data_IF_855564842124
#
_entry.id   IF_855564842124
#
_cell.length_a   1.000
_cell.length_b   1.000
_cell.length_c   1.000
_cell.angle_alpha   90.00
_cell.angle_beta   90.00
_cell.angle_gamma   90.00
#
_symmetry.space_group_name_H-M   'P 1'
#
loop_
_entity.id
_entity.type
_entity.pdbx_description
1 polymer ?
#
# COMPACT_ATOMS: atom_id res chain seq x y z
N UNK A 1 5.25 16.06 -0.64
CA UNK A 1 6.30 14.82 -0.66
C UNK A 1 7.67 15.29 -0.50
N UNK A 2 7.38 15.03 0.81
CA UNK A 2 8.69 15.14 1.65
C UNK A 2 10.12 13.85 1.63
N UNK A 3 10.87 14.10 0.76
CA UNK A 3 11.47 13.12 0.57
C UNK A 3 12.84 12.70 2.03
N UNK A 4 12.78 13.69 2.78
CA UNK A 4 14.18 13.10 3.78
C UNK A 4 13.35 12.34 4.64
N UNK A 5 12.07 12.10 5.37
CA UNK A 5 11.05 12.02 6.08
C UNK A 5 10.81 10.21 4.97
N UNK A 6 10.84 10.30 4.13
CA UNK A 6 10.63 8.84 3.37
C UNK A 6 12.33 7.88 3.10
N UNK A 7 12.76 8.33 3.17
CA UNK A 7 14.48 8.16 2.94
C UNK A 7 15.02 7.72 4.96
N UNK A 8 14.10 8.48 5.83
CA UNK A 8 14.21 8.10 7.29
C UNK A 8 13.63 7.09 8.03
N UNK A 9 12.37 6.57 7.28
CA UNK A 9 11.74 5.55 7.89
C UNK A 9 12.37 3.89 8.72
N UNK A 10 11.83 3.34 9.64
CA UNK A 10 12.49 2.07 9.57
C UNK A 10 12.46 1.24 8.72
N UNK A 11 13.32 0.20 8.35
CA UNK A 11 13.15 -0.70 7.43
C UNK A 11 13.01 -1.83 8.18
N UNK A 12 12.70 -2.70 7.88
CA UNK A 12 12.08 -4.21 8.35
C UNK A 12 13.76 -4.79 7.73
N UNK A 13 14.15 -5.75 8.26
CA UNK A 13 15.03 -6.44 8.71
C UNK A 13 14.96 -7.28 6.95
N UNK A 14 15.72 -7.86 6.03
CA UNK A 14 15.93 -8.17 4.65
C UNK A 14 15.48 -9.62 5.01
N UNK A 15 15.46 -10.65 5.92
CA UNK A 15 14.73 -12.14 6.20
C UNK A 15 13.33 -11.83 6.23
N UNK A 16 13.01 -10.58 7.04
CA UNK A 16 11.76 -10.79 7.34
C UNK A 16 10.90 -10.18 6.51
N UNK A 17 11.26 -8.81 5.87
CA UNK A 17 10.83 -8.28 4.25
C UNK A 17 10.68 -8.71 3.41
N UNK A 18 10.94 -9.89 2.79
CA UNK A 18 10.49 -10.96 2.23
C UNK A 18 9.73 -11.77 1.76
N UNK A 19 9.65 -11.85 3.15
CA UNK A 19 8.57 -12.99 4.04
C UNK A 19 6.68 -12.51 4.08
N UNK A 20 7.43 -11.21 5.14
CA UNK A 20 5.70 -10.51 4.90
C UNK A 20 5.68 -9.77 3.45
N UNK A 21 6.37 -9.05 2.93
CA UNK A 21 6.06 -8.93 1.78
C UNK A 21 4.93 -10.19 0.63
N UNK A 22 5.69 -11.50 0.65
CA UNK A 22 5.08 -12.23 -0.22
C UNK A 22 3.74 -12.85 0.89
N UNK A 23 3.66 -13.10 1.75
CA UNK A 23 2.34 -13.30 2.18
C UNK A 23 1.45 -12.15 2.63
N UNK A 24 1.24 -10.89 2.62
CA UNK A 24 1.37 -9.86 2.18
C UNK A 24 -0.14 -9.71 0.52
N UNK A 25 1.12 -10.11 -0.15
CA UNK A 25 1.03 -9.74 -1.97
C UNK A 25 -0.01 -11.07 -1.95
N UNK A 26 0.37 -12.41 -1.03
CA UNK A 26 -0.77 -13.81 -1.55
C UNK A 26 -2.21 -13.72 -1.02
N UNK A 27 -2.24 -12.44 -0.18
CA UNK A 27 -3.90 -12.85 0.92
C UNK A 27 -4.54 -11.73 0.24
N UNK A 28 -3.82 -10.66 -0.24
CA UNK A 28 -4.73 -9.27 -1.11
C UNK A 28 -4.89 -9.43 -2.16
N UNK A 29 -3.59 -10.25 -2.99
CA UNK A 29 -3.77 -9.60 -4.48
C UNK A 29 -3.84 -10.65 -4.89
N UNK A 30 -4.45 -11.12 -6.20
CA UNK A 30 -4.97 -12.15 -7.04
C UNK A 30 -3.63 -12.45 -7.50
N UNK A 31 -2.58 -13.35 -7.43
CA UNK A 31 -1.51 -13.72 -8.04
C UNK A 31 -1.60 -14.66 -8.95
N UNK A 32 -2.77 -15.40 -8.86
CA UNK A 32 -3.18 -15.96 -10.53
C UNK A 32 -3.53 -15.66 -12.04
N UNK A 33 -3.65 -14.44 -11.34
CA UNK A 33 -4.15 -13.66 -12.70
C UNK A 33 -3.28 -13.36 -13.79
N UNK A 34 -3.35 -12.96 -15.47
CA UNK A 34 -2.82 -12.71 -16.27
C UNK A 34 -1.88 -11.45 -16.01
N UNK A 35 -2.45 -10.28 -15.21
CA UNK A 35 -1.80 -9.04 -15.07
C UNK A 35 -0.66 -9.40 -14.04
N UNK A 36 -0.94 -9.92 -13.09
CA UNK A 36 0.28 -10.27 -12.34
C UNK A 36 1.28 -10.85 -13.00
N UNK A 37 1.32 -12.31 -13.85
CA UNK A 37 1.85 -13.12 -14.14
C UNK A 37 2.92 -12.32 -15.30
N UNK A 38 2.23 -11.36 -16.02
CA UNK A 38 3.20 -10.85 -17.28
C UNK A 38 3.39 -9.44 -16.97
N UNK A 39 3.63 -8.20 -15.62
CA UNK A 39 3.86 -7.46 -14.83
C UNK A 39 4.19 -7.15 -14.04
N UNK A 40 3.57 -7.61 -13.05
CA UNK A 40 4.32 -7.82 -11.33
C UNK A 40 5.01 -9.54 -11.20
N UNK A 41 5.18 -10.25 -11.93
CA UNK A 41 6.13 -11.62 -11.47
C UNK A 41 7.57 -11.25 -12.78
N UNK A 42 7.10 -10.44 -13.53
CA UNK A 42 7.73 -10.46 -14.62
C UNK A 42 8.88 -9.08 -14.91
N UNK A 43 8.15 -8.18 -14.64
CA UNK A 43 8.79 -6.57 -14.93
C UNK A 43 8.59 -5.83 -14.09
N UNK A 44 10.23 -4.72 -14.61
CA UNK A 44 10.49 -4.25 -13.77
C UNK A 44 9.37 -3.64 -11.95
N UNK A 45 8.62 -4.45 -11.13
CA UNK A 45 8.62 -4.22 -10.06
C UNK A 45 7.35 -3.46 -10.24
N UNK A 46 6.73 -3.06 -9.06
CA UNK A 46 5.15 -3.82 -8.96
C UNK A 46 4.15 -2.44 -9.03
N UNK A 47 2.89 -3.27 -9.48
CA UNK A 47 2.07 -2.38 -10.03
C UNK A 47 1.03 -3.47 -9.34
N UNK A 48 0.73 -3.77 -8.12
CA UNK A 48 -0.35 -3.96 -7.40
C UNK A 48 -2.03 -3.69 -7.29
N UNK A 49 -2.03 -2.69 -7.64
CA UNK A 49 -3.54 -1.53 -7.63
C UNK A 49 -4.17 -2.80 -8.81
N UNK A 50 -3.62 -2.72 -9.95
CA UNK A 50 -4.14 -3.07 -10.96
C UNK A 50 -4.22 -4.80 -10.98
N UNK A 51 -3.59 -5.24 -9.95
CA UNK A 51 -4.56 -7.29 -9.65
C UNK A 51 -5.40 -7.09 -9.19
N UNK A 52 -5.90 -5.60 -8.31
CA UNK A 52 -6.78 -5.15 -7.26
C UNK A 52 -7.91 -4.38 -7.70
N UNK A 53 -7.80 -3.59 -8.44
CA UNK A 53 -8.97 -2.87 -8.92
C UNK A 53 -10.43 -3.49 -9.84
N UNK A 54 -10.59 -4.45 -9.81
CA UNK A 54 -11.61 -5.41 -10.31
C UNK A 54 -11.68 -6.15 -9.40
N UNK A 55 -12.20 -6.21 -8.11
CA UNK A 55 -12.49 -7.11 -7.04
C UNK A 55 -13.60 -5.91 -6.60
N UNK A 56 -14.61 -6.43 -6.82
CA UNK A 56 -16.55 -6.43 -6.44
C UNK A 56 -16.19 -4.86 -6.12
N UNK A 57 -17.52 -4.20 -4.91
CA UNK A 57 -17.30 -2.92 -4.58
C UNK A 57 -16.60 -2.91 -3.46
N UNK A 58 -15.92 -2.46 -3.31
CA UNK A 58 -14.65 -1.47 -1.98
C UNK A 58 -15.66 -0.72 -1.65
N UNK A 59 -14.72 -0.32 -0.36
CA UNK A 59 -15.09 0.76 0.79
C UNK A 59 -13.93 1.95 0.11
N UNK A 60 -14.63 3.18 -0.38
CA UNK A 60 -13.95 3.72 -0.64
C UNK A 60 -13.65 5.01 0.56
N UNK A 61 -12.53 5.79 0.52
CA UNK A 61 -12.28 7.14 1.43
C UNK A 61 -11.54 7.95 1.17
N UNK A 62 -11.87 9.58 1.31
CA UNK A 62 -10.69 10.19 1.15
C UNK A 62 -9.26 10.21 2.18
N UNK A 63 -8.44 11.31 1.55
CA UNK A 63 -6.98 11.18 2.15
C UNK A 63 -7.61 11.83 3.70
N UNK A 64 -8.25 12.92 3.65
CA UNK A 64 -8.99 13.29 5.29
C UNK A 64 -9.30 12.46 5.86
N UNK A 65 -10.14 11.68 5.64
CA UNK A 65 -10.38 9.95 6.33
C UNK A 65 -9.60 9.40 6.70
N UNK A 66 -8.11 9.03 6.13
CA UNK A 66 -7.27 8.10 6.15
C UNK A 66 -6.98 7.99 7.92
N UNK A 67 -7.13 9.14 8.86
CA UNK A 67 -7.24 8.66 10.13
C UNK A 67 -8.16 7.94 10.81
N UNK A 68 -9.31 8.19 10.64
CA UNK A 68 -10.86 7.66 10.35
C UNK A 68 -10.47 6.39 10.22
N UNK A 69 -9.74 5.84 9.35
CA UNK A 69 -10.05 4.43 8.91
C UNK A 69 -8.78 3.48 9.81
N UNK A 70 -7.41 4.11 10.12
CA UNK A 70 -6.26 3.68 10.74
C UNK A 70 -7.04 3.56 12.06
N UNK A 71 -7.91 4.30 12.48
CA UNK A 71 -7.92 4.23 14.26
C UNK A 71 -9.11 2.97 14.22
N UNK A 72 -9.80 2.84 13.02
CA UNK A 72 -10.56 1.39 13.00
C UNK A 72 -9.88 0.57 12.78
N UNK A 73 -8.56 0.05 12.52
CA UNK A 73 -7.74 -0.96 12.68
C UNK A 73 -7.27 -1.31 14.06
N UNK A 74 -7.70 -0.18 14.71
CA UNK A 74 -6.59 -0.67 16.25
C UNK A 74 -5.29 -1.07 16.00
N UNK A 75 -4.76 -0.84 15.02
CA UNK A 75 -3.30 -0.96 14.90
C UNK A 75 -2.49 -0.11 15.45
N UNK A 76 -1.38 -0.25 16.46
CA UNK A 76 -0.64 0.46 16.80
C UNK A 76 0.81 0.79 16.00
N UNK A 77 1.53 -0.04 15.40
CA UNK A 77 2.70 -0.17 14.46
C UNK A 77 2.10 -0.91 13.34
N UNK A 78 2.56 -0.71 11.85
CA UNK A 78 2.44 -0.85 10.67
C UNK A 78 3.08 -0.61 9.84
N UNK A 79 2.89 -1.83 8.96
CA UNK A 79 4.05 -2.13 7.67
C UNK A 79 3.18 -1.30 6.27
N UNK A 80 4.13 -0.89 5.68
CA UNK A 80 4.00 -0.31 4.05
C UNK A 80 5.25 -0.02 3.50
N UNK A 81 4.76 0.33 1.90
CA UNK A 81 5.52 0.09 1.12
C UNK A 81 4.86 0.50 -0.44
N UNK A 82 5.13 1.10 -1.40
CA UNK A 82 4.93 1.77 -2.53
C UNK A 82 5.17 1.50 -3.87
N UNK A 83 4.29 1.22 -5.19
CA UNK A 83 4.98 0.96 -6.26
C UNK A 83 4.85 1.87 -7.33
N UNK A 84 4.26 3.00 -7.33
CA UNK A 84 3.68 4.22 -7.69
C UNK A 84 4.28 4.79 -8.80
N UNK A 85 4.73 5.19 -9.92
CA UNK A 85 5.54 6.02 -11.03
C UNK A 85 5.53 7.68 -10.83
N UNK A 86 6.56 7.65 -9.54
CA UNK A 86 7.04 9.00 -9.02
C UNK A 86 8.34 9.23 -9.73
N UNK A 87 9.57 9.51 -8.80
CA UNK A 87 11.11 9.71 -9.07
C UNK A 87 11.87 8.37 -8.88
N UNK A 88 12.64 7.88 -10.49
CA UNK A 88 12.85 6.44 -10.33
C UNK A 88 13.77 6.01 -9.12
N UNK A 89 14.64 7.15 -7.92
CA UNK A 89 14.90 6.45 -7.01
C UNK A 89 14.53 5.63 -5.91
N UNK A 90 13.22 6.87 -5.91
CA UNK A 90 12.23 6.86 -4.87
C UNK A 90 10.93 5.01 -5.19
N UNK A 91 10.68 5.39 -5.96
CA UNK A 91 10.31 4.25 -6.72
C UNK A 91 10.70 3.02 -6.92
N UNK A 92 12.28 3.04 -6.83
CA UNK A 92 12.86 1.72 -6.33
C UNK A 92 13.21 1.61 -4.94
N UNK A 93 13.25 2.54 -3.88
CA UNK A 93 13.12 2.77 -2.21
C UNK A 93 11.39 1.46 -1.84
N UNK A 94 10.28 2.38 -2.67
CA UNK A 94 9.17 1.05 -2.16
C UNK A 94 8.95 0.45 -2.77
N UNK A 95 9.40 -0.15 -3.77
CA UNK A 95 9.88 -1.32 -4.23
C UNK A 95 10.16 -2.21 -3.68
N UNK A 96 11.37 -1.94 -3.77
CA UNK A 96 13.06 -3.28 -2.92
C UNK A 96 12.39 -3.06 -1.17
N UNK A 97 11.85 -2.32 -0.81
CA UNK A 97 11.90 -2.33 0.70
C UNK A 97 10.99 -2.63 1.32
N UNK A 98 10.53 -2.52 2.80
CA UNK A 98 9.06 -2.75 3.36
C UNK A 98 9.48 -2.01 4.98
N UNK A 99 8.53 -0.77 4.73
CA UNK A 99 8.98 0.06 5.97
C UNK A 99 8.04 -0.42 7.36
N UNK A 100 8.54 0.18 8.41
CA UNK A 100 7.88 -0.25 9.56
C UNK A 100 7.27 1.09 10.40
N UNK A 101 6.39 1.67 10.82
CA UNK A 101 6.37 2.50 11.65
C UNK A 101 4.95 2.73 12.41
N UNK A 102 4.95 3.52 13.77
CA UNK A 102 3.50 3.88 14.17
C UNK A 102 2.25 4.48 13.92
N UNK A 103 1.11 3.89 13.88
CA UNK A 103 -0.05 3.99 13.09
C UNK A 103 0.07 5.96 13.00
N UNK A 104 0.07 6.59 14.41
CA UNK A 104 -0.10 7.72 14.86
C UNK A 104 0.88 8.37 14.00
N UNK A 105 2.06 7.97 13.43
CA UNK A 105 2.93 8.49 12.30
C UNK A 105 2.59 8.66 11.51
N UNK A 106 2.09 7.74 10.74
CA UNK A 106 1.53 7.50 9.65
C UNK A 106 0.67 8.93 9.71
N UNK A 107 -0.46 8.53 10.11
CA UNK A 107 -1.50 10.03 10.38
C UNK A 107 -1.14 11.24 10.18
N UNK A 108 -0.12 11.19 11.44
CA UNK A 108 0.51 12.84 10.76
C UNK A 108 1.03 13.25 9.75
N UNK A 109 1.41 12.35 8.92
CA UNK A 109 2.11 12.47 8.11
C UNK A 109 1.82 11.84 6.54
N UNK A 110 0.74 11.36 6.54
CA UNK A 110 0.05 11.07 5.21
C UNK A 110 0.14 11.78 3.97
N UNK A 111 -0.03 12.90 4.15
CA UNK A 111 0.52 13.51 2.93
C UNK A 111 1.83 13.67 2.41
N UNK A 112 2.67 13.49 3.10
CA UNK A 112 4.05 13.21 2.62
C UNK A 112 4.49 11.86 1.68
N UNK A 113 3.68 11.09 1.82
CA UNK A 113 3.81 9.58 1.11
C UNK A 113 3.19 9.47 -0.39
N UNK A 114 3.76 8.81 -0.97
CA UNK A 114 3.69 9.21 -2.74
C UNK A 114 2.12 8.42 -2.67
N UNK A 115 1.97 8.46 -3.94
CA UNK A 115 0.38 7.50 -4.02
C UNK A 115 0.92 6.39 -4.44
N UNK A 116 -0.38 5.25 -4.92
CA UNK A 116 0.04 3.67 -4.42
C UNK A 116 0.88 3.19 -3.76
N UNK A 117 0.72 3.42 -2.33
CA UNK A 117 0.86 2.98 -0.88
C UNK A 117 -0.07 2.32 -0.59
N UNK A 118 0.77 0.80 0.35
CA UNK A 118 0.09 -0.10 0.86
C UNK A 118 0.53 -0.47 2.31
N UNK A 119 -0.65 -0.32 3.15
CA UNK A 119 -0.34 -0.41 4.56
C UNK A 119 -1.10 -1.81 5.23
N UNK A 120 -0.51 -2.03 6.12
CA UNK A 120 -1.10 -3.36 6.27
C UNK A 120 -0.38 -3.42 8.08
N UNK A 121 -0.98 -4.61 8.65
CA UNK A 121 -0.07 -5.02 9.77
C UNK A 121 0.15 -6.39 9.93
N UNK A 122 1.12 -7.16 10.75
CA UNK A 122 0.95 -8.69 11.30
C UNK A 122 0.08 -9.50 10.99
N UNK A 123 -1.28 -9.06 11.26
CA UNK A 123 -2.47 -10.04 11.64
C UNK A 123 -2.67 -10.04 9.93
N UNK A 124 -3.03 -9.48 8.72
CA UNK A 124 -2.95 -9.65 7.63
C UNK A 124 -4.67 -9.94 7.20
N UNK A 125 -5.05 -9.27 8.58
CA UNK A 125 -6.84 -9.39 8.40
C UNK A 125 -7.54 -7.78 7.98
N UNK A 126 -6.46 -7.00 7.57
CA UNK A 126 -6.73 -5.95 7.10
C UNK A 126 -5.96 -5.45 6.02
N UNK A 127 -5.78 -4.60 4.76
CA UNK A 127 -5.16 -3.31 4.38
C UNK A 127 -5.69 -2.37 3.91
N UNK A 128 -5.18 -1.04 4.46
CA UNK A 128 -5.15 0.30 3.99
C UNK A 128 -4.58 0.15 2.29
N UNK A 129 -5.27 0.80 1.14
CA UNK A 129 -4.06 1.28 -0.18
C UNK A 129 -4.53 2.55 -0.37
N UNK A 130 -3.14 3.41 -0.37
CA UNK A 130 -4.16 5.05 -0.88
C UNK A 130 -3.61 5.02 -2.20
N UNK A 131 -4.46 4.98 -3.48
CA UNK A 131 -3.77 5.14 -4.96
C UNK A 131 -4.15 6.36 -5.49
N UNK A 132 -3.61 6.83 -6.51
CA UNK A 132 -3.86 7.93 -7.41
C UNK A 132 -5.45 7.65 -8.43
N UNK A 133 -5.25 6.22 -8.89
CA UNK A 133 -6.13 5.77 -9.49
C UNK A 133 -7.91 5.90 -9.02
N UNK A 134 -9.00 5.75 -9.69
CA UNK A 134 -10.49 5.78 -8.99
C UNK A 134 -10.67 4.44 -9.10
N UNK A 135 -11.60 3.82 -8.54
CA UNK A 135 -11.94 2.61 -8.73
C UNK A 135 -12.76 2.57 -9.81
N UNK A 136 -13.46 3.59 -10.83
CA UNK A 136 -14.23 3.09 -12.14
C UNK A 136 -13.73 4.51 -13.14
N UNK A 137 -12.93 5.21 -12.93
CA UNK A 137 -12.50 6.29 -13.71
C UNK A 137 -13.29 7.27 -14.11
N UNK A 138 -14.51 7.35 -13.27
CA UNK A 138 -15.97 8.20 -13.74
C UNK A 138 -16.39 9.34 -12.88
N UNK A 139 -15.64 9.23 -10.94
CA UNK A 139 -16.08 10.05 -10.14
C UNK A 139 -14.32 10.79 -9.12
N UNK A 140 -15.00 11.61 -9.22
CA UNK A 140 -13.75 13.04 -8.51
C UNK A 140 -13.71 11.95 -7.11
N UNK A 141 -12.59 11.76 -6.11
CA UNK A 141 -12.13 12.02 -5.38
C UNK A 141 -11.84 10.49 -4.25
N UNK A 142 -12.05 9.21 -4.86
CA UNK A 142 -11.50 8.62 -4.14
C UNK A 142 -10.01 7.98 -3.92
N UNK A 143 -9.41 8.38 -2.86
CA UNK A 143 -8.11 8.56 -2.91
C UNK A 143 -7.21 7.16 -1.56
N UNK A 144 -8.02 6.37 -1.10
CA UNK A 144 -8.16 5.37 -0.30
C UNK A 144 -8.93 3.75 -0.25
N UNK A 145 -8.53 2.89 0.08
CA UNK A 145 -9.35 1.72 -0.50
C UNK A 145 -9.25 0.76 1.33
N UNK A 146 -9.84 0.09 1.95
CA UNK A 146 -10.09 -0.67 3.08
C UNK A 146 -10.13 -1.92 2.10
N UNK A 147 -10.07 -3.23 2.78
CA UNK A 147 -10.15 -4.45 2.60
C UNK A 147 -9.61 -4.86 4.09
N UNK A 148 -10.74 -5.26 4.40
CA UNK A 148 -11.06 -6.52 5.32
C UNK A 148 -12.01 -7.85 5.09
N UNK A 149 -10.39 -8.92 5.90
CA UNK A 149 -11.24 -9.93 5.42
C UNK A 149 -12.33 -10.73 6.42
N UNK A 150 -13.68 -11.21 5.83
CA UNK A 150 -14.40 -11.49 7.03
C UNK A 150 -13.75 -12.80 7.66
#
# INVERSE_FOLDING_TARGET
MDKELLFSLDKVPEDQKVILKNQYIEKFFSTNCEYYKNYVNIGDGYYLWCCFKRQGQIYTFSVEEFGIEMDRTAAKDVFLFWDHHILPDLMDLGRKELFTCSSQFLIDNVKAFPHDFYVFDNTLEWTIIMTHEYQNETADGDNGFVIKLE
#
